data_IF_104752421552
#
_entry.id   IF_104752421552
#
_cell.length_a   1.000
_cell.length_b   1.000
_cell.length_c   1.000
_cell.angle_alpha   90.00
_cell.angle_beta   90.00
_cell.angle_gamma   90.00
#
_symmetry.space_group_name_H-M   'P 1'
#
loop_
_entity.id
_entity.type
_entity.pdbx_description
1 polymer ?
#
# COMPACT_ATOMS: atom_id res chain seq x y z
N UNK A 1 -6.52 4.23 21.93
CA UNK A 1 -4.96 4.37 21.19
C UNK A 1 -5.13 4.01 19.53
N UNK A 2 -5.05 5.16 18.77
CA UNK A 2 -4.97 4.90 17.23
C UNK A 2 -4.27 4.51 16.71
N UNK A 3 -4.13 3.48 15.24
CA UNK A 3 -3.28 3.31 14.47
C UNK A 3 -2.13 4.64 13.85
N UNK A 4 -2.73 5.84 14.27
CA UNK A 4 -1.97 6.92 13.50
C UNK A 4 -1.04 7.22 14.87
N UNK A 5 -0.98 6.84 16.41
CA UNK A 5 -0.39 6.88 17.53
C UNK A 5 0.60 5.95 17.68
N UNK A 6 0.41 4.67 17.25
CA UNK A 6 0.95 3.30 17.61
C UNK A 6 1.96 3.71 16.53
N UNK A 7 1.78 4.17 15.07
CA UNK A 7 2.75 4.01 13.83
C UNK A 7 3.40 5.73 14.17
N UNK A 8 3.35 6.29 14.89
CA UNK A 8 3.80 7.95 14.75
C UNK A 8 3.56 8.79 13.66
N UNK A 9 2.05 8.43 13.30
CA UNK A 9 2.08 8.98 12.24
C UNK A 9 1.62 10.60 12.48
N UNK A 10 1.69 11.77 12.10
CA UNK A 10 1.69 13.17 12.40
C UNK A 10 0.49 13.16 11.34
N UNK A 11 -0.66 13.67 12.15
CA UNK A 11 -1.98 13.64 11.22
C UNK A 11 -2.70 15.20 11.85
N UNK A 12 -3.17 16.03 10.78
CA UNK A 12 -4.25 16.91 10.96
C UNK A 12 -5.39 16.74 11.64
N UNK A 13 -6.36 17.08 11.96
CA UNK A 13 -7.78 16.85 12.56
C UNK A 13 -8.45 16.66 11.31
N UNK A 14 -8.30 14.59 11.31
CA UNK A 14 -9.18 14.63 10.71
C UNK A 14 -10.06 13.37 10.98
N UNK A 15 -10.70 13.12 9.79
CA UNK A 15 -12.32 11.72 10.92
C UNK A 15 -12.30 10.40 10.02
N UNK A 16 -11.90 9.39 10.20
CA UNK A 16 -12.55 8.22 8.55
C UNK A 16 -13.84 7.97 9.18
N UNK A 17 -14.60 8.30 8.31
CA UNK A 17 -16.04 7.60 8.36
C UNK A 17 -16.19 7.24 7.01
N UNK A 18 -17.80 6.29 6.49
CA UNK A 18 -18.46 5.97 5.28
C UNK A 18 -18.89 7.07 4.68
N UNK A 19 -18.61 7.01 3.80
CA UNK A 19 -19.30 8.18 2.46
C UNK A 19 -20.97 7.96 2.80
N UNK A 20 -21.81 8.97 2.45
CA UNK A 20 -23.49 8.60 2.75
C UNK A 20 -24.05 8.14 1.01
N UNK A 21 -23.38 8.53 0.48
CA UNK A 21 -23.54 8.27 -0.97
C UNK A 21 -23.25 6.71 -1.30
N UNK A 22 -21.78 6.40 -0.90
CA UNK A 22 -21.84 4.67 -1.19
C UNK A 22 -21.31 3.90 -0.13
N UNK A 23 -21.15 4.33 1.11
CA UNK A 23 -20.77 3.88 2.00
C UNK A 23 -19.61 3.66 2.29
N UNK A 24 -18.33 3.76 1.48
CA UNK A 24 -17.22 3.68 1.20
C UNK A 24 -16.43 4.54 2.30
N UNK A 25 -15.92 3.61 2.80
CA UNK A 25 -14.76 4.35 3.88
C UNK A 25 -13.99 5.62 3.43
N UNK A 26 -13.95 6.95 3.79
CA UNK A 26 -13.30 7.82 3.23
C UNK A 26 -12.54 8.71 4.75
N UNK A 27 -11.40 9.53 4.11
CA UNK A 27 -11.34 10.57 5.40
C UNK A 27 -11.47 12.17 5.27
N UNK A 28 -12.32 12.51 5.90
CA UNK A 28 -12.89 13.98 6.35
C UNK A 28 -12.22 14.97 6.88
N UNK A 29 -11.92 16.30 6.20
CA UNK A 29 -11.61 17.40 7.22
C UNK A 29 -12.66 17.60 8.15
N UNK A 30 -11.61 17.86 9.32
CA UNK A 30 -12.96 18.30 10.70
C UNK A 30 -12.67 19.84 10.62
N UNK A 31 -12.15 20.56 10.10
CA UNK A 31 -11.60 21.63 9.93
C UNK A 31 -11.10 22.62 8.95
N UNK A 32 -10.93 23.41 8.64
CA UNK A 32 -10.41 23.98 7.41
C UNK A 32 -9.26 24.23 7.13
N UNK A 33 -8.63 23.62 5.80
CA UNK A 33 -7.21 23.25 5.79
C UNK A 33 -7.29 24.89 4.61
N UNK A 34 -5.97 25.37 4.40
CA UNK A 34 -5.34 25.68 3.34
C UNK A 34 -4.89 24.92 2.76
N UNK A 35 -4.71 25.65 1.10
CA UNK A 35 -3.15 24.63 0.19
C UNK A 35 -1.89 25.04 0.79
N UNK A 36 -1.37 23.58 0.91
CA UNK A 36 -0.48 23.50 1.53
C UNK A 36 -0.05 23.26 2.84
N UNK A 37 -0.96 23.62 3.40
CA UNK A 37 -1.12 22.78 4.80
C UNK A 37 -0.58 21.11 4.86
N UNK A 38 -0.14 20.82 6.16
CA UNK A 38 0.36 19.40 6.29
C UNK A 38 -0.71 18.62 7.02
N UNK A 39 -1.30 17.53 6.26
CA UNK A 39 -2.39 16.76 6.46
C UNK A 39 -1.85 15.68 7.04
N UNK A 40 -1.22 14.83 6.84
CA UNK A 40 -0.58 13.74 7.14
C UNK A 40 0.91 13.79 6.51
N UNK A 41 1.97 13.22 7.86
CA UNK A 41 3.50 13.03 7.90
C UNK A 41 3.40 11.28 8.31
N UNK A 42 3.82 10.37 7.73
CA UNK A 42 3.77 9.07 7.91
C UNK A 42 5.49 8.71 7.62
N UNK A 43 6.15 8.30 9.07
CA UNK A 43 7.69 7.59 9.16
C UNK A 43 8.07 7.05 7.72
N UNK A 44 9.13 6.88 7.15
CA UNK A 44 9.02 6.02 5.84
C UNK A 44 9.63 4.73 6.89
N UNK A 45 10.13 4.50 7.67
CA UNK A 45 10.12 3.19 8.25
C UNK A 45 9.27 2.43 8.32
N UNK A 46 7.76 2.95 8.74
CA UNK A 46 6.34 2.60 8.53
C UNK A 46 5.47 2.20 7.20
N UNK A 47 6.63 2.49 6.41
CA UNK A 47 6.33 1.96 4.40
C UNK A 47 6.50 1.14 4.35
N UNK A 48 6.10 0.25 3.38
CA UNK A 48 6.86 -0.10 2.26
C UNK A 48 6.52 0.06 1.02
N UNK A 49 8.41 -0.20 0.31
CA UNK A 49 8.70 0.39 -0.83
C UNK A 49 8.74 -1.04 -1.94
N UNK A 50 7.52 -1.39 -2.56
CA UNK A 50 7.19 -2.69 -3.05
C UNK A 50 8.67 -2.97 -4.29
N UNK A 51 8.91 -1.31 -5.18
CA UNK A 51 9.63 -1.12 -6.51
C UNK A 51 10.83 -0.50 -6.06
N UNK A 52 11.82 -0.71 -4.69
CA UNK A 52 12.32 0.58 -4.71
C UNK A 52 13.87 0.17 -5.50
N UNK A 53 13.96 -1.39 -5.10
CA UNK A 53 15.59 -1.40 -6.11
C UNK A 53 14.82 -2.93 -6.95
N UNK A 54 15.69 -3.31 -7.87
CA UNK A 54 15.49 -4.45 -8.62
C UNK A 54 16.76 -5.34 -7.95
N UNK A 55 17.35 -5.04 -7.14
CA UNK A 55 18.25 -5.51 -6.38
C UNK A 55 18.00 -5.99 -4.85
N UNK A 56 17.90 -7.62 -4.85
CA UNK A 56 17.21 -8.00 -3.78
C UNK A 56 17.88 -7.59 -2.25
N UNK A 57 18.86 -7.37 -1.99
CA UNK A 57 19.00 -6.95 -0.76
C UNK A 57 19.03 -5.34 -0.44
N UNK A 58 19.13 -4.40 -1.30
CA UNK A 58 18.87 -2.88 -1.78
C UNK A 58 17.30 -3.03 -1.04
N UNK A 59 16.54 -4.05 -1.88
CA UNK A 59 15.36 -4.09 -1.48
C UNK A 59 14.82 -4.55 0.06
N UNK A 60 15.09 -5.23 0.36
CA UNK A 60 15.33 -5.66 1.78
C UNK A 60 15.55 -4.55 2.62
N UNK A 61 16.83 -3.62 1.85
CA UNK A 61 17.19 -2.72 3.21
C UNK A 61 16.29 -1.51 2.98
N UNK A 62 14.96 -1.38 1.99
CA UNK A 62 14.05 -0.36 2.20
C UNK A 62 13.08 -0.46 2.57
N UNK A 63 12.87 -1.81 3.24
CA UNK A 63 11.60 -2.20 3.67
C UNK A 63 11.97 -3.10 5.16
N UNK A 64 13.27 -3.08 5.38
CA UNK A 64 13.78 -3.82 6.59
C UNK A 64 12.87 -3.82 8.53
N UNK A 65 12.25 -2.02 8.31
CA UNK A 65 11.87 -1.34 9.97
C UNK A 65 10.16 -1.48 9.39
N UNK A 66 9.11 -2.18 9.20
CA UNK A 66 8.00 -2.32 8.75
C UNK A 66 7.19 -2.57 9.94
N UNK A 67 6.02 -2.08 9.51
CA UNK A 67 4.71 -1.99 9.99
C UNK A 67 4.38 -3.64 10.32
N UNK A 68 4.53 -4.50 9.98
CA UNK A 68 4.19 -5.97 10.37
C UNK A 68 5.55 -6.79 10.79
N UNK A 69 5.72 -7.41 11.27
CA UNK A 69 6.71 -8.18 12.14
C UNK A 69 7.49 -9.59 11.16
N UNK A 70 6.59 -9.99 10.43
CA UNK A 70 6.78 -10.82 9.56
C UNK A 70 7.05 -10.67 8.16
N UNK A 71 6.75 -9.80 7.94
CA UNK A 71 7.48 -9.13 6.27
C UNK A 71 8.66 -9.56 6.27
N UNK A 72 9.82 -9.03 7.20
CA UNK A 72 11.26 -9.16 6.88
C UNK A 72 11.52 -10.67 6.43
N UNK A 73 10.94 -11.69 7.10
CA UNK A 73 10.93 -13.04 7.11
C UNK A 73 10.37 -13.44 5.91
N UNK A 74 9.12 -13.10 5.42
CA UNK A 74 8.95 -13.38 3.72
C UNK A 74 9.24 -12.73 2.66
N UNK A 75 9.95 -11.83 2.86
CA UNK A 75 10.78 -11.20 1.82
C UNK A 75 12.00 -11.68 1.94
N UNK A 76 12.54 -12.33 2.92
CA UNK A 76 13.75 -13.35 2.36
C UNK A 76 13.09 -14.53 1.52
N UNK A 77 12.68 -15.55 2.07
CA UNK A 77 12.28 -15.99 1.36
C UNK A 77 11.63 -16.05 -0.54
N UNK A 78 10.62 -14.85 -0.33
CA UNK A 78 10.39 -14.21 -2.09
C UNK A 78 11.65 -13.51 -2.95
N UNK A 79 12.52 -13.50 -2.21
CA UNK A 79 13.64 -12.68 -2.76
C UNK A 79 14.14 -14.04 -3.94
N UNK A 80 14.44 -13.30 -5.02
CA UNK A 80 15.41 -14.08 -5.97
C UNK A 80 16.94 -14.38 -6.09
N UNK A 81 17.31 -13.93 -4.59
CA UNK A 81 18.29 -14.06 -4.66
C UNK A 81 19.07 -15.51 -3.61
N UNK A 82 17.94 -16.34 -3.35
CA UNK A 82 17.67 -17.81 -2.65
C UNK A 82 17.20 -18.39 -3.95
N UNK A 83 17.98 -19.30 -4.63
CA UNK A 83 17.38 -20.50 -5.70
C UNK A 83 16.90 -21.58 -5.55
N UNK A 84 17.12 -21.87 -4.41
CA UNK A 84 16.63 -23.24 -3.93
C UNK A 84 15.11 -23.53 -3.46
N UNK A 85 14.72 -22.47 -3.13
CA UNK A 85 13.19 -21.62 -2.58
C UNK A 85 12.54 -21.00 -3.48
N UNK A 86 12.74 -20.87 -4.86
CA UNK A 86 12.13 -19.99 -5.53
C UNK A 86 10.33 -19.94 -6.00
N UNK A 87 9.76 -18.82 -5.32
CA UNK A 87 8.55 -19.07 -5.47
C UNK A 87 8.11 -17.96 -6.34
N UNK A 88 7.36 -18.60 -7.14
CA UNK A 88 6.75 -18.20 -8.72
C UNK A 88 5.65 -17.09 -8.44
N UNK A 89 6.01 -15.42 -8.03
CA UNK A 89 5.08 -14.36 -8.18
C UNK A 89 4.68 -13.98 -9.64
N UNK A 90 4.93 -14.79 -10.54
CA UNK A 90 3.91 -14.26 -11.72
C UNK A 90 3.44 -15.58 -12.54
N UNK A 91 2.63 -14.94 -12.94
CA UNK A 91 1.25 -15.96 -13.67
C UNK A 91 1.25 -15.36 -14.65
N UNK A 92 0.97 -16.15 -16.19
CA UNK A 92 0.21 -15.67 -17.09
C UNK A 92 -0.60 -16.77 -17.78
N UNK A 93 -1.75 -16.08 -18.37
CA UNK A 93 -2.64 -16.85 -19.08
C UNK A 93 -2.83 -16.18 -20.46
N UNK A 94 -3.23 -17.54 -21.71
CA UNK A 94 -3.40 -17.06 -22.87
C UNK A 94 -4.69 -16.88 -23.06
N UNK A 95 -5.11 -15.75 -23.75
CA UNK A 95 -6.63 -15.27 -23.87
C UNK A 95 -7.08 -16.10 -25.38
N UNK A 96 -8.32 -16.27 -25.58
CA UNK A 96 -8.86 -16.98 -27.07
C UNK A 96 -8.47 -16.12 -27.98
N UNK A 97 -8.06 -14.91 -27.70
CA UNK A 97 -6.80 -14.17 -28.90
C UNK A 97 -5.77 -14.57 -29.56
N UNK A 98 -5.48 -15.41 -29.06
CA UNK A 98 -3.70 -15.37 -28.97
C UNK A 98 -2.86 -14.12 -28.01
N UNK A 99 -3.57 -13.60 -27.27
CA UNK A 99 -3.17 -12.40 -26.13
C UNK A 99 -2.65 -12.90 -24.94
N UNK A 100 -1.38 -12.63 -24.32
CA UNK A 100 -0.84 -13.46 -22.94
C UNK A 100 -1.56 -11.96 -22.21
N UNK A 101 -2.11 -12.75 -21.40
CA UNK A 101 -1.96 -11.91 -19.78
C UNK A 101 -1.31 -11.85 -18.63
N UNK A 102 -0.37 -11.15 -18.37
CA UNK A 102 0.56 -11.41 -16.86
C UNK A 102 0.36 -10.82 -16.26
N UNK A 103 0.70 -11.16 -14.99
CA UNK A 103 0.42 -10.59 -13.79
C UNK A 103 1.66 -11.07 -12.79
N UNK A 104 2.45 -9.69 -11.90
CA UNK A 104 3.51 -10.14 -11.38
C UNK A 104 3.42 -9.16 -10.31
N UNK A 105 3.35 -9.54 -8.93
CA UNK A 105 3.19 -9.15 -7.35
C UNK A 105 5.23 -9.28 -7.52
N UNK A 106 5.45 -8.15 -6.53
CA UNK A 106 6.56 -7.69 -5.93
C UNK A 106 6.93 -8.59 -4.92
N UNK A 107 8.06 -9.12 -4.50
CA UNK A 107 8.35 -9.79 -3.44
C UNK A 107 7.42 -9.07 -1.99
N UNK A 108 7.78 -7.38 -1.95
CA UNK A 108 7.03 -7.28 -0.89
C UNK A 108 5.86 -7.32 -0.88
N UNK A 109 4.89 -7.05 -1.71
CA UNK A 109 3.41 -7.59 -1.59
C UNK A 109 3.04 -8.46 -1.59
N UNK A 110 4.07 -9.74 -2.15
CA UNK A 110 3.82 -10.84 -1.67
C UNK A 110 4.07 -11.01 -0.47
N UNK A 111 5.11 -10.46 0.40
CA UNK A 111 5.67 -10.66 1.69
C UNK A 111 4.19 -10.39 2.96
N UNK A 112 3.44 -8.78 2.50
CA UNK A 112 2.65 -8.90 3.27
C UNK A 112 1.22 -8.96 2.57
N UNK A 113 0.99 -9.46 1.74
CA UNK A 113 -0.05 -10.38 1.76
C UNK A 113 -0.39 -11.68 2.36
N UNK A 114 1.42 -12.78 2.41
CA UNK A 114 0.88 -13.52 3.15
C UNK A 114 0.95 -13.40 4.48
N UNK A 115 1.51 -11.97 5.22
CA UNK A 115 1.59 -11.44 6.42
C UNK A 115 0.42 -11.02 6.52
N UNK A 116 -0.98 -9.96 6.43
CA UNK A 116 -1.82 -10.04 6.15
C UNK A 116 -2.47 -11.52 6.42
N UNK A 117 -2.40 -12.79 5.11
CA UNK A 117 -3.83 -13.59 5.34
C UNK A 117 -3.10 -14.39 6.88
N UNK A 118 -2.05 -14.99 6.96
CA UNK A 118 -1.84 -15.41 8.36
C UNK A 118 -2.08 -14.95 9.49
N UNK A 119 -2.23 -13.37 9.76
CA UNK A 119 -2.72 -12.96 11.08
C UNK A 119 -4.00 -13.04 11.00
N UNK A 120 -4.99 -12.55 9.94
CA UNK A 120 -5.82 -12.97 9.40
C UNK A 120 -6.68 -14.39 9.98
N UNK A 121 -5.87 -15.77 9.25
CA UNK A 121 -6.35 -16.65 10.02
C UNK A 121 -6.42 -16.66 11.02
N UNK A 122 -4.96 -17.01 11.74
CA UNK A 122 -4.43 -17.36 13.44
C UNK A 122 -5.92 -16.67 14.15
N UNK A 123 -6.50 -14.97 13.79
CA UNK A 123 -6.67 -14.38 14.94
C UNK A 123 -8.63 -14.81 14.34
N UNK A 124 -9.12 -15.04 13.26
CA UNK A 124 -10.49 -15.11 13.06
C UNK A 124 -11.05 -16.33 12.38
N UNK A 125 -9.72 -17.34 12.19
CA UNK A 125 -10.40 -18.87 11.44
C UNK A 125 -10.23 -19.65 13.04
N UNK A 126 -9.14 -20.00 13.18
CA UNK A 126 -8.08 -20.82 14.05
C UNK A 126 -9.37 -19.94 15.69
N UNK A 127 -8.65 -18.73 16.27
CA UNK A 127 -9.56 -18.04 17.55
C UNK A 127 -11.10 -18.29 17.54
N UNK A 128 -11.93 -18.42 16.24
CA UNK A 128 -12.75 -18.56 16.86
C UNK A 128 -13.83 -19.80 16.95
N UNK A 129 -12.89 -21.31 16.65
CA UNK A 129 -13.00 -22.49 16.99
C UNK A 129 -12.80 -23.02 18.64
N UNK A 130 -11.88 -22.02 18.94
CA UNK A 130 -11.41 -22.35 20.46
C UNK A 130 -12.37 -21.85 22.06
N UNK A 131 -13.09 -21.63 21.73
CA UNK A 131 -13.93 -20.78 22.97
C UNK A 131 -13.71 -21.06 24.47
N UNK A 132 -12.66 -21.34 24.75
CA UNK A 132 -12.36 -21.82 26.01
C UNK A 132 -10.67 -20.67 26.24
N UNK A 133 -10.76 -19.42 26.33
CA UNK A 133 -9.27 -18.71 26.26
C UNK A 133 -8.64 -19.37 27.95
N UNK A 134 -8.12 -20.65 27.52
CA UNK A 134 -6.76 -20.53 28.36
C UNK A 134 -5.76 -21.50 28.14
N UNK A 135 -4.78 -20.96 27.80
CA UNK A 135 -3.17 -21.89 27.83
C UNK A 135 -2.56 -21.82 26.97
N UNK A 136 -2.69 -21.17 25.17
CA UNK A 136 -1.45 -21.27 24.58
C UNK A 136 -1.23 -20.18 24.06
N UNK A 137 0.31 -20.41 23.81
CA UNK A 137 0.93 -19.41 22.82
C UNK A 137 2.61 -20.48 22.59
N UNK A 138 2.52 -20.87 21.34
CA UNK A 138 3.40 -20.87 20.01
C UNK A 138 3.05 -20.87 18.87
N UNK A 139 2.10 -20.71 18.00
CA UNK A 139 1.81 -21.03 17.21
C UNK A 139 1.19 -19.97 16.36
N UNK A 140 1.20 -19.49 14.94
CA UNK A 140 1.38 -18.23 14.22
C UNK A 140 2.12 -16.92 14.64
N UNK A 141 1.62 -16.10 14.09
CA UNK A 141 2.46 -14.17 14.27
C UNK A 141 2.39 -14.24 15.92
N UNK A 142 3.18 -13.68 16.27
CA UNK A 142 3.33 -12.95 17.36
C UNK A 142 2.31 -11.72 17.48
N UNK A 143 1.86 -11.32 19.10
CA UNK A 143 1.14 -10.53 18.98
C UNK A 143 2.15 -9.13 18.89
N UNK A 144 1.55 -8.24 17.80
CA UNK A 144 2.05 -6.74 17.71
C UNK A 144 1.25 -5.69 17.20
N UNK A 145 1.10 -4.96 18.41
CA UNK A 145 0.19 -4.29 18.19
C UNK A 145 -0.12 -3.27 16.70
N UNK A 146 1.11 -2.63 16.54
CA UNK A 146 1.06 -1.61 15.02
C UNK A 146 0.64 -2.20 13.76
N UNK A 147 0.72 -3.95 13.74
CA UNK A 147 0.30 -4.97 13.13
C UNK A 147 -1.20 -5.20 13.00
N UNK A 148 -1.37 -5.07 14.42
CA UNK A 148 -3.19 -5.19 14.38
C UNK A 148 -3.85 -4.40 14.56
N UNK A 149 -3.35 -2.91 14.84
CA UNK A 149 -4.13 -1.82 14.37
C UNK A 149 -4.27 -1.62 12.72
N UNK A 150 -3.27 -2.24 12.12
CA UNK A 150 -3.23 -2.46 10.68
C UNK A 150 -4.09 -3.07 10.01
N UNK A 151 -4.56 -4.16 10.65
CA UNK A 151 -4.90 -5.52 9.97
C UNK A 151 -6.16 -4.65 9.99
N UNK A 152 -6.89 -4.18 11.02
CA UNK A 152 -8.12 -3.35 11.52
C UNK A 152 -8.27 -2.30 10.77
N UNK A 153 -7.51 -1.86 9.81
CA UNK A 153 -7.55 -1.08 8.94
C UNK A 153 -8.12 -1.39 7.73
N UNK A 154 -7.63 -2.56 7.15
CA UNK A 154 -7.86 -2.68 6.06
C UNK A 154 -9.59 -3.54 5.92
N UNK A 155 -9.56 -3.29 4.69
CA UNK A 155 -11.45 -3.87 4.31
C UNK A 155 -11.16 -5.47 4.13
N UNK A 156 -10.60 -6.07 4.89
CA UNK A 156 -10.27 -7.70 4.42
C UNK A 156 -11.79 -8.56 4.59
N UNK A 157 -12.44 -8.30 5.53
CA UNK A 157 -13.54 -8.77 6.10
C UNK A 157 -14.48 -8.58 4.87
N UNK A 158 -14.28 -6.82 4.71
CA UNK A 158 -15.57 -7.02 3.34
C UNK A 158 -14.97 -7.41 2.14
N UNK A 159 -13.86 -7.69 1.52
CA UNK A 159 -13.17 -8.57 0.32
C UNK A 159 -13.97 -9.80 0.57
N UNK A 160 -13.58 -10.40 1.42
CA UNK A 160 -14.00 -11.81 2.08
C UNK A 160 -15.42 -11.91 2.13
N UNK A 161 -16.44 -10.90 2.24
CA UNK A 161 -17.61 -11.05 3.09
C UNK A 161 -18.64 -11.10 1.08
N UNK A 162 -18.39 -10.21 0.73
CA UNK A 162 -18.41 -9.55 -1.20
C UNK A 162 -18.24 -10.89 -2.07
N UNK A 163 -16.70 -11.72 -2.11
CA UNK A 163 -16.46 -12.36 -2.84
C UNK A 163 -15.57 -11.06 -3.43
N UNK A 164 -14.49 -12.40 -4.51
CA UNK A 164 -13.05 -11.48 -5.58
C UNK A 164 -13.89 -11.57 -6.58
N UNK A 165 -14.06 -10.63 -7.42
CA UNK A 165 -14.90 -10.98 -9.32
C UNK A 165 -13.50 -10.77 -10.12
N UNK A 166 -12.75 -9.71 -9.98
CA UNK A 166 -11.29 -8.95 -10.26
C UNK A 166 -11.04 -7.73 -9.88
N UNK A 167 -9.96 -7.46 -9.89
CA UNK A 167 -9.47 -6.02 -9.65
C UNK A 167 -9.44 -4.72 -9.89
N UNK A 168 -9.81 -4.34 -9.23
CA UNK A 168 -10.10 -2.70 -10.25
C UNK A 168 -9.09 -2.20 -10.60
N UNK A 169 -9.16 -2.63 -12.05
CA UNK A 169 -8.00 -2.07 -13.30
C UNK A 169 -9.20 -1.15 -14.38
N UNK A 170 -8.94 0.05 -14.06
CA UNK A 170 -9.70 1.12 -15.48
C UNK A 170 -9.19 0.20 -16.55
N UNK A 171 -9.97 -0.13 -17.51
CA UNK A 171 -10.03 -0.68 -19.02
C UNK A 171 -9.02 -2.01 -19.11
N UNK A 172 -9.21 -2.83 -18.09
CA UNK A 172 -8.77 -4.16 -18.60
C UNK A 172 -9.40 -4.85 -19.10
N UNK A 173 -9.64 -5.40 -20.38
CA UNK A 173 -10.64 -6.13 -21.54
C UNK A 173 -10.71 -7.91 -21.32
N UNK A 174 -9.73 -7.99 -19.71
CA UNK A 174 -9.36 -9.18 -19.49
C UNK A 174 -9.35 -9.46 -18.06
N UNK A 175 -10.16 -8.96 -17.36
CA UNK A 175 -10.49 -9.08 -15.55
C UNK A 175 -10.34 -10.44 -15.30
N UNK A 176 -11.39 -11.46 -15.76
CA UNK A 176 -11.35 -12.82 -15.40
C UNK A 176 -9.71 -13.19 -15.43
N UNK A 177 -9.43 -13.19 -16.68
CA UNK A 177 -7.96 -13.68 -16.65
C UNK A 177 -6.97 -12.97 -15.82
N UNK A 178 -7.11 -11.44 -15.25
CA UNK A 178 -5.88 -11.42 -13.91
C UNK A 178 -6.96 -11.78 -12.50
N UNK A 179 -8.29 -12.34 -12.69
CA UNK A 179 -8.34 -12.95 -11.22
C UNK A 179 -7.64 -14.18 -11.50
N UNK A 180 -7.96 -15.30 -12.23
CA UNK A 180 -7.11 -16.71 -12.45
C UNK A 180 -5.67 -16.83 -12.27
N UNK A 181 -4.81 -15.59 -13.14
CA UNK A 181 -3.35 -15.40 -12.68
C UNK A 181 -3.26 -15.16 -11.19
N UNK A 182 -4.10 -14.15 -10.52
CA UNK A 182 -3.97 -13.98 -9.02
C UNK A 182 -4.09 -15.26 -8.02
N UNK A 183 -5.55 -15.88 -8.69
CA UNK A 183 -5.17 -17.06 -7.91
C UNK A 183 -3.85 -18.46 -8.02
N UNK A 184 -3.28 -18.44 -9.28
CA UNK A 184 -2.40 -19.06 -9.46
C UNK A 184 -1.54 -18.71 -8.17
N UNK A 185 -1.26 -17.43 -8.10
CA UNK A 185 0.28 -16.70 -6.95
C UNK A 185 -0.39 -17.11 -5.88
N UNK A 186 -1.50 -16.85 -5.59
CA UNK A 186 -1.89 -17.20 -4.08
C UNK A 186 -1.78 -18.79 -3.69
N UNK A 187 -2.15 -19.74 -4.69
CA UNK A 187 -1.61 -21.12 -4.75
C UNK A 187 0.06 -21.12 -4.22
N UNK A 188 1.02 -20.56 -5.18
CA UNK A 188 2.06 -20.56 -4.88
C UNK A 188 2.62 -20.11 -3.54
N UNK A 189 2.11 -18.71 -3.11
CA UNK A 189 2.13 -18.22 -1.35
C UNK A 189 1.70 -18.90 -0.91
N UNK A 190 0.65 -20.06 -0.96
CA UNK A 190 0.47 -20.65 0.36
C UNK A 190 1.68 -22.24 0.25
N UNK A 191 1.84 -23.02 -0.93
CA UNK A 191 2.87 -23.91 -1.49
C UNK A 191 3.81 -23.02 -0.19
N UNK A 192 4.37 -22.11 -0.86
CA UNK A 192 5.34 -21.83 0.01
C UNK A 192 5.43 -21.41 1.92
N UNK A 193 4.27 -20.71 2.15
CA UNK A 193 3.68 -21.25 3.58
C UNK A 193 3.83 -22.31 4.16
N UNK A 194 3.01 -23.22 3.20
CA UNK A 194 3.42 -24.82 4.35
C UNK A 194 4.72 -25.40 3.94
N UNK A 195 5.52 -25.07 3.18
CA UNK A 195 7.26 -25.83 3.38
C UNK A 195 7.61 -25.35 4.22
N UNK A 196 7.13 -23.93 4.86
CA UNK A 196 8.16 -23.53 6.12
C UNK A 196 7.06 -23.83 7.44
N UNK A 197 6.40 -24.20 7.15
CA UNK A 197 5.20 -24.25 8.43
C UNK A 197 5.80 -25.54 9.16
N UNK A 198 5.98 -25.48 10.37
CA UNK A 198 5.74 -26.34 11.57
C UNK A 198 4.85 -27.21 11.87
N UNK A 199 5.15 -28.60 11.58
CA UNK A 199 4.33 -29.63 11.60
C UNK A 199 3.14 -29.40 12.29
N UNK A 200 3.32 -28.55 13.37
CA UNK A 200 1.32 -28.46 14.18
C UNK A 200 0.61 -27.02 13.80
N UNK A 201 1.53 -26.36 12.92
CA UNK A 201 0.80 -25.27 11.52
C UNK A 201 0.50 -25.58 10.40
N UNK A 202 1.33 -26.78 10.14
CA UNK A 202 0.71 -26.93 8.59
C UNK A 202 -0.73 -28.15 8.80
N UNK A 203 -0.67 -28.89 9.74
CA UNK A 203 -2.21 -29.62 10.05
C UNK A 203 -3.01 -28.70 10.22
N UNK A 204 -3.24 -27.32 10.84
CA UNK A 204 -4.55 -26.29 11.19
C UNK A 204 -4.65 -25.84 9.74
N UNK A 205 -3.60 -25.56 9.00
CA UNK A 205 -3.79 -24.49 7.56
C UNK A 205 -3.94 -25.77 6.39
N UNK A 206 -4.24 -27.14 6.80
CA UNK A 206 -4.67 -28.43 5.65
C UNK A 206 -6.18 -28.75 6.51
N UNK A 207 -6.26 -28.39 7.39
CA UNK A 207 -7.58 -28.69 7.90
C UNK A 207 -8.16 -27.44 7.78
N UNK A 208 -7.85 -26.28 7.08
CA UNK A 208 -8.54 -25.04 7.03
C UNK A 208 -7.99 -24.38 5.72
N UNK A 209 -8.65 -25.44 4.39
CA UNK A 209 -7.21 -24.81 3.23
C UNK A 209 -8.03 -24.28 2.32
N UNK A 210 -9.31 -24.37 2.17
CA UNK A 210 -10.21 -23.49 1.93
C UNK A 210 -10.25 -22.00 2.86
N UNK A 211 -10.42 -21.59 3.62
CA UNK A 211 -10.25 -20.37 4.62
C UNK A 211 -8.99 -19.44 4.52
N UNK A 212 -7.78 -20.37 4.33
CA UNK A 212 -6.60 -19.85 3.97
C UNK A 212 -6.68 -19.43 2.65
N UNK A 213 -6.69 -20.16 1.98
CA UNK A 213 -7.04 -19.64 0.35
C UNK A 213 -7.35 -18.70 -0.27
N UNK A 214 -8.89 -18.70 0.49
CA UNK A 214 -9.66 -17.10 0.37
C UNK A 214 -8.85 -16.23 1.19
N UNK A 215 -8.32 -16.58 2.45
CA UNK A 215 -7.66 -15.16 3.40
C UNK A 215 -6.58 -15.13 1.84
N UNK A 216 -5.34 -15.68 1.60
CA UNK A 216 -4.45 -15.37 0.94
C UNK A 216 -4.93 -14.77 -0.55
N UNK A 217 -5.77 -14.97 -1.03
CA UNK A 217 -6.36 -14.17 -2.39
C UNK A 217 -6.67 -12.86 -2.20
N UNK A 218 -7.64 -12.86 -0.73
CA UNK A 218 -7.99 -11.52 -0.51
C UNK A 218 -6.52 -10.68 0.41
N UNK A 219 -6.26 -11.01 1.01
CA UNK A 219 -4.87 -10.29 0.64
C UNK A 219 -4.04 -9.91 -0.06
N UNK A 220 -3.95 -10.27 -1.10
CA UNK A 220 -3.50 -9.65 -2.71
C UNK A 220 -4.31 -8.82 -2.77
N UNK A 221 -5.33 -9.08 -3.12
CA UNK A 221 -6.29 -7.38 -3.66
C UNK A 221 -6.04 -6.40 -2.80
N UNK A 222 -6.02 -6.90 -1.44
CA UNK A 222 -6.12 -5.79 -0.60
C UNK A 222 -4.94 -5.13 -0.39
N UNK A 223 -3.90 -5.80 -1.19
CA UNK A 223 -1.84 -4.85 -0.95
C UNK A 223 -2.17 -4.51 -1.82
N UNK A 224 -2.28 -4.94 -3.68
CA UNK A 224 -2.59 -4.47 -4.46
C UNK A 224 -3.12 -3.15 -4.58
N UNK A 225 -4.59 -3.18 -4.27
CA UNK A 225 -5.53 -1.81 -3.85
C UNK A 225 -4.35 -1.10 -3.39
N UNK A 226 -3.50 -0.85 -2.22
CA UNK A 226 -3.25 0.18 -1.73
C UNK A 226 -1.85 0.75 -2.23
N UNK A 227 -1.20 0.32 -2.70
CA UNK A 227 0.05 0.20 -3.83
C UNK A 227 -0.13 1.48 -4.42
N UNK A 228 0.36 3.06 -3.74
CA UNK A 228 0.00 4.17 -3.97
C UNK A 228 1.76 4.29 -5.36
N UNK A 229 1.29 5.40 -6.29
CA UNK A 229 2.76 5.62 -7.27
C UNK A 229 2.76 7.34 -6.65
N UNK A 230 4.12 7.27 -6.03
CA UNK A 230 4.58 8.63 -5.36
C UNK A 230 5.54 9.39 -5.86
N UNK A 231 5.83 10.65 -6.23
CA UNK A 231 6.97 11.53 -6.34
C UNK A 231 7.73 10.99 -4.88
N UNK A 232 9.49 10.88 -5.58
CA UNK A 232 10.39 11.19 -4.39
C UNK A 232 10.90 12.26 -4.60
N UNK A 233 11.09 13.13 -3.39
CA UNK A 233 12.22 13.95 -2.99
C UNK A 233 13.02 13.62 -2.67
N UNK A 234 14.51 13.71 -3.28
CA UNK A 234 15.51 13.47 -2.74
C UNK A 234 16.19 14.51 -2.09
N UNK A 235 15.92 15.45 -2.04
CA UNK A 235 16.96 17.01 -1.73
C UNK A 235 16.31 18.17 -2.17
N UNK A 236 17.52 19.02 -2.58
CA UNK A 236 16.74 20.69 -3.31
C UNK A 236 16.83 20.52 -4.89
N UNK A 237 17.44 19.33 -5.67
CA UNK A 237 17.30 19.41 -7.10
C UNK A 237 16.38 18.49 -7.72
N UNK A 238 15.50 19.56 -8.41
CA UNK A 238 14.14 18.92 -9.18
C UNK A 238 14.68 17.41 -10.14
N UNK A 239 15.71 17.89 -10.74
CA UNK A 239 16.29 16.93 -11.38
C UNK A 239 16.48 15.68 -10.88
N UNK A 240 16.82 15.90 -9.39
CA UNK A 240 17.37 13.39 -8.84
C UNK A 240 15.82 13.49 -8.68
N UNK A 241 14.68 14.01 -8.36
CA UNK A 241 13.54 13.51 -8.32
C UNK A 241 12.81 12.43 -9.11
N UNK A 242 12.50 11.22 -8.39
CA UNK A 242 11.89 10.00 -8.71
C UNK A 242 10.41 9.02 -8.70
N UNK A 243 10.40 8.31 -9.41
CA UNK A 243 8.98 7.64 -9.11
C UNK A 243 9.49 6.46 -8.40
N UNK A 244 8.23 6.17 -7.29
CA UNK A 244 8.22 4.83 -6.50
C UNK A 244 7.07 4.45 -6.06
N UNK A 245 6.39 3.35 -6.09
CA UNK A 245 5.56 2.63 -5.18
C UNK A 245 5.83 2.60 -3.99
N UNK A 246 4.98 2.77 -3.13
CA UNK A 246 4.66 2.89 -1.72
C UNK A 246 3.22 2.15 -1.52
N UNK A 247 3.42 1.75 -0.12
CA UNK A 247 1.78 1.46 0.75
C UNK A 247 2.55 1.96 2.33
N UNK A 248 2.21 3.49 2.37
CA UNK A 248 2.11 3.98 3.57
C UNK A 248 0.88 3.75 4.56
N UNK A 249 0.61 3.42 5.72
CA UNK A 249 -0.36 3.06 6.65
C UNK A 249 -1.47 4.62 6.47
N UNK A 250 -2.35 4.13 6.63
CA UNK A 250 -3.43 5.42 6.82
C UNK A 250 -3.63 6.18 5.96
N UNK A 251 -2.32 7.15 5.13
CA UNK A 251 -2.53 7.56 3.98
C UNK A 251 -3.07 6.27 2.50
N UNK A 252 -2.86 5.18 2.50
CA UNK A 252 -3.52 4.23 1.90
C UNK A 252 -5.31 3.81 2.24
N UNK A 253 -5.88 5.13 3.14
CA UNK A 253 -7.36 4.86 3.39
C UNK A 253 -7.74 6.48 2.58
N UNK A 254 -6.77 7.35 2.22
CA UNK A 254 -7.36 8.02 1.39
C UNK A 254 -8.16 7.43 -0.58
N UNK A 255 -9.38 8.01 -0.05
CA UNK A 255 -9.86 7.67 -1.60
C UNK A 255 -9.41 8.27 -2.86
N UNK A 256 -9.37 7.88 -4.31
CA UNK A 256 -8.96 8.39 -5.53
C UNK A 256 -10.16 9.02 -5.81
N UNK A 257 -9.61 10.32 -6.27
CA UNK A 257 -10.21 11.06 -7.57
C UNK A 257 -9.21 11.95 -8.83
N UNK A 258 -9.53 11.59 -9.77
CA UNK A 258 -8.76 11.84 -11.19
C UNK A 258 -8.80 13.42 -11.39
N UNK A 259 -10.06 14.23 -11.09
CA UNK A 259 -10.45 15.86 -11.81
C UNK A 259 -10.26 16.28 -10.88
N UNK A 260 -10.38 16.10 -9.26
CA UNK A 260 -10.83 16.79 -7.93
C UNK A 260 -9.92 16.60 -6.59
N UNK A 261 -8.48 16.01 -6.90
CA UNK A 261 -7.84 16.11 -6.40
C UNK A 261 -7.89 17.16 -4.62
N UNK A 262 -8.20 16.79 -3.79
CA UNK A 262 -8.21 17.44 -2.18
C UNK A 262 -6.36 17.25 -2.10
N UNK A 263 -5.61 16.19 -2.33
CA UNK A 263 -4.70 16.60 -1.55
C UNK A 263 -3.10 15.62 -2.24
N UNK A 264 -2.04 16.13 -2.34
CA UNK A 264 -0.90 15.74 -2.65
C UNK A 264 -0.32 14.69 -2.07
N UNK A 265 0.51 13.47 -2.41
CA UNK A 265 1.19 12.76 -1.43
C UNK A 265 2.69 12.88 -1.91
N UNK A 266 3.74 12.79 -1.40
CA UNK A 266 5.03 12.08 -1.69
C UNK A 266 5.51 11.69 -1.21
N UNK A 267 7.12 11.04 -1.21
CA UNK A 267 7.98 10.78 -0.18
C UNK A 267 8.89 11.03 -0.35
N UNK A 268 8.77 12.27 0.97
CA UNK A 268 10.27 12.93 1.39
C UNK A 268 11.69 12.34 1.95
N UNK A 269 12.52 11.64 1.49
CA UNK A 269 13.72 11.69 2.19
C UNK A 269 14.54 12.42 2.72
N UNK A 270 14.19 13.97 2.51
CA UNK A 270 14.64 14.68 3.80
C UNK A 270 14.41 14.55 4.66
N UNK A 271 12.79 14.93 4.97
CA UNK A 271 12.06 14.48 6.24
C UNK A 271 12.20 13.24 6.25
N UNK A 272 12.18 12.26 5.45
CA UNK A 272 12.45 11.27 5.94
C UNK A 272 10.80 10.00 6.27
N UNK A 273 9.98 10.96 5.55
CA UNK A 273 8.38 10.34 5.70
C UNK A 273 7.74 10.73 4.36
N UNK A 274 6.61 9.69 4.24
CA UNK A 274 5.75 10.37 3.16
C UNK A 274 4.69 11.17 3.38
N UNK A 275 4.46 12.47 3.02
CA UNK A 275 4.06 13.44 3.24
C UNK A 275 2.83 13.60 2.42
N UNK A 276 1.58 13.85 2.90
CA UNK A 276 0.13 14.55 2.38
C UNK A 276 -0.08 15.80 2.84
N UNK A 277 -0.12 16.48 1.53
CA UNK A 277 -0.68 17.93 2.01
C UNK A 277 -1.92 18.07 1.55
N UNK A 278 -2.79 19.32 1.65
CA UNK A 278 -3.55 20.08 0.51
C UNK A 278 -3.21 20.89 -0.56
N UNK A 279 -3.78 19.88 -1.71
CA UNK A 279 -3.53 20.52 -2.77
C UNK A 279 -4.20 21.83 -3.41
N UNK A 280 -5.21 22.30 -2.88
CA UNK A 280 -5.81 23.36 -3.14
C UNK A 280 -6.78 23.82 -1.58
N UNK A 281 -7.19 24.70 -1.00
CA UNK A 281 -8.12 24.83 0.18
C UNK A 281 -9.42 23.76 0.05
N UNK A 282 -9.68 22.80 1.49
CA UNK A 282 -10.49 22.01 1.77
C UNK A 282 -11.61 22.29 3.22
N UNK A 283 -12.78 22.59 2.78
CA UNK A 283 -13.71 22.95 3.76
C UNK A 283 -13.75 21.80 4.92
N UNK A 284 -14.15 22.22 5.75
CA UNK A 284 -15.13 20.95 6.85
C UNK A 284 -16.21 20.30 6.11
N UNK A 285 -15.76 19.10 6.32
CA UNK A 285 -16.12 17.65 6.00
C UNK A 285 -16.29 17.63 4.50
N UNK A 286 -15.16 18.00 3.97
CA UNK A 286 -14.89 17.45 2.98
C UNK A 286 -14.32 16.15 2.35
N UNK A 287 -14.29 15.77 1.97
CA UNK A 287 -13.35 14.14 1.75
C UNK A 287 -11.76 14.56 1.39
N UNK A 288 -11.01 13.84 1.95
CA UNK A 288 -9.58 13.77 0.96
C UNK A 288 -9.20 12.63 0.52
N UNK A 289 -9.22 13.36 -1.25
CA UNK A 289 -9.11 12.18 -2.28
C UNK A 289 -7.10 12.59 -2.51
N UNK A 290 -6.76 11.39 -3.46
CA UNK A 290 -5.32 11.79 -3.73
C UNK A 290 -5.26 10.61 -5.41
N UNK A 291 -4.86 11.09 -6.21
CA UNK A 291 -4.45 10.54 -7.66
C UNK A 291 -3.70 9.50 -7.54
N UNK A 292 -4.10 7.65 -7.28
CA UNK A 292 -3.53 6.78 -6.88
C UNK A 292 -2.35 6.43 -8.72
N UNK A 293 -2.55 6.84 -10.00
CA UNK A 293 -1.85 6.67 -11.02
C UNK A 293 -0.68 7.71 -10.89
N UNK A 294 -0.33 8.74 -9.78
CA UNK A 294 0.60 8.96 -9.06
C UNK A 294 1.33 10.27 -10.71
N UNK A 295 2.11 11.50 -10.06
CA UNK A 295 2.36 12.19 -11.04
C UNK A 295 2.80 11.55 -12.47
N UNK A 296 2.31 12.01 -13.87
CA UNK A 296 2.87 11.68 -14.83
C UNK A 296 4.49 12.71 -14.86
N UNK A 297 5.55 12.26 -14.81
CA UNK A 297 6.83 13.06 -15.46
C UNK A 297 6.94 13.86 -16.56
N UNK A 298 5.62 13.24 -17.86
CA UNK A 298 5.66 13.82 -18.71
C UNK A 298 5.30 15.04 -19.18
N UNK A 299 5.46 16.48 -18.14
CA UNK A 299 4.99 17.78 -18.06
C UNK A 299 6.40 18.59 -17.89
N UNK A 300 7.57 18.02 -17.40
CA UNK A 300 8.80 18.73 -17.00
C UNK A 300 9.16 19.45 -18.80
N UNK A 301 9.10 18.34 -19.25
CA UNK A 301 9.96 18.66 -20.39
C UNK A 301 9.58 19.50 -21.58
N UNK A 302 8.62 19.85 -21.82
CA UNK A 302 8.63 21.67 -23.05
C UNK A 302 8.58 22.68 -22.79
N UNK A 303 9.09 23.40 -22.69
CA UNK A 303 9.75 24.70 -23.13
C UNK A 303 9.00 25.49 -22.51
N UNK A 304 9.85 25.78 -21.52
CA UNK A 304 9.58 27.77 -20.80
C UNK A 304 11.21 28.15 -20.45
N UNK A 305 11.98 28.42 -21.95
CA UNK A 305 13.22 29.78 -21.65
C UNK A 305 12.16 30.49 -20.75
N UNK A 306 12.98 31.11 -19.30
CA UNK A 306 12.52 31.83 -18.62
C UNK A 306 14.18 32.12 -18.22
N UNK A 307 13.39 34.17 -18.57
CA UNK A 307 14.66 35.46 -18.98
C UNK A 307 15.52 35.41 -17.55
N UNK A 308 16.93 35.70 -17.26
CA UNK A 308 17.42 35.59 -15.70
C UNK A 308 17.29 37.34 -15.39
N UNK A 309 16.36 38.08 -15.59
CA UNK A 309 16.44 39.73 -15.25
C UNK A 309 15.43 39.62 -13.94
N UNK A 310 15.32 38.80 -13.41
CA UNK A 310 14.23 38.92 -12.05
C UNK A 310 14.08 38.40 -10.78
N UNK A 311 16.28 38.13 -10.50
CA UNK A 311 16.34 37.29 -8.84
C UNK A 311 16.63 38.46 -7.90
N UNK A 312 15.12 38.61 -7.25
CA UNK A 312 15.71 39.59 -5.82
C UNK A 312 14.28 39.41 -5.32
N UNK A 313 14.05 38.63 -4.64
CA UNK A 313 12.92 38.32 -3.30
C UNK A 313 12.47 37.00 -2.74
N UNK A 314 13.08 36.91 -1.35
CA UNK A 314 12.41 35.89 -0.60
C UNK A 314 12.54 34.62 -0.68
N UNK A 315 13.27 34.48 0.39
CA UNK A 315 13.63 32.37 0.06
C UNK A 315 13.44 31.87 1.17
N UNK A 316 12.03 32.20 1.30
CA UNK A 316 11.06 30.71 2.29
C UNK A 316 9.70 30.91 1.65
N UNK A 317 9.77 30.87 0.63
CA UNK A 317 8.52 30.06 -0.06
C UNK A 317 8.86 29.13 -1.03
N UNK A 318 10.15 28.74 -1.16
CA UNK A 318 10.79 27.92 -2.86
C UNK A 318 10.60 26.45 -2.03
N UNK A 319 10.54 25.93 -1.00
CA UNK A 319 10.05 24.24 -0.26
C UNK A 319 8.46 24.40 -0.34
N UNK A 320 7.59 25.20 -0.17
CA UNK A 320 6.14 25.29 -0.60
C UNK A 320 5.31 24.81 -2.02
N UNK A 321 6.36 25.21 -3.03
CA UNK A 321 5.97 25.48 -4.04
C UNK A 321 6.61 23.64 -4.92
N UNK A 322 7.15 23.31 -4.32
CA UNK A 322 8.12 22.20 -4.77
C UNK A 322 6.84 21.08 -3.99
N UNK A 323 5.97 21.06 -3.19
CA UNK A 323 4.91 19.99 -2.88
C UNK A 323 3.57 20.54 -3.22
N UNK A 324 3.23 21.92 -3.73
CA UNK A 324 2.21 22.29 -4.49
C UNK A 324 2.72 22.44 -6.04
N UNK A 325 2.24 21.69 -6.40
CA UNK A 325 2.20 21.54 -7.96
C UNK A 325 1.57 22.72 -8.30
N UNK A 326 2.07 23.58 -9.49
CA UNK A 326 1.70 24.81 -10.01
C UNK A 326 0.29 23.90 -10.56
N UNK A 327 -1.05 25.07 -10.09
CA UNK A 327 -2.16 25.15 -10.85
C UNK A 327 -2.31 25.93 -11.85
N UNK A 328 -1.57 25.90 -12.56
CA UNK A 328 -1.40 26.55 -14.23
C UNK A 328 -1.35 25.31 -15.30
N UNK A 329 -2.87 24.98 -16.00
CA UNK A 329 -2.52 25.25 -17.30
C UNK A 329 -4.24 24.66 -17.37
N UNK A 330 -5.42 25.75 -17.13
CA UNK A 330 -6.53 25.42 -17.78
C UNK A 330 -7.77 24.37 -18.09
#
# INVERSE_FOLDING_TARGET
MTLLNAVGIRSAPLAQARRGSDGVRGVFAKRYFKRGDLLLSVPLHSCYFPHASPVPRKLRRWNRSTLIPEVPLWLWRFSPDIPEDRVTLTASVSTEESKVVTVSLSPVEAALAVSIAVRHFWRNVICLKDSVGSGRAVLGPPADRRADLYMRSLPLKEYLSYGLEAPYVSGAEFEGHVHSNLEQIAWNLRDCLLSYASQQEYSLYDAYASELDVALLASIYVVRARVMRMAVIRGDNPKTDGLTSVIAPFVDCLNHSLHETTCTACTSLPNRAVIVRAARDINVGEELTVDYRGFSLSRVGARAEIDPSNALGEDEDMWESRYLFPSDLV
#
